data_IF_738609125929
#
_entry.id   IF_738609125929
#
_cell.length_a   1.000
_cell.length_b   1.000
_cell.length_c   1.000
_cell.angle_alpha   90.00
_cell.angle_beta   90.00
_cell.angle_gamma   90.00
#
_symmetry.space_group_name_H-M   'P 1'
#
loop_
_entity.id
_entity.type
_entity.pdbx_description
1 polymer ?
#
# COMPACT_ATOMS: atom_id res chain seq x y z
N UNK A 1 -3.85 15.30 -14.61
CA UNK A 1 -2.68 14.96 -14.05
C UNK A 1 -2.18 14.00 -15.49
N UNK A 2 -1.80 14.17 -16.49
CA UNK A 2 -1.61 14.09 -18.32
C UNK A 2 -0.61 12.90 -17.97
N UNK A 3 0.33 13.24 -16.73
CA UNK A 3 1.67 12.09 -17.35
C UNK A 3 1.90 11.11 -16.03
N UNK A 4 0.47 11.28 -15.35
CA UNK A 4 0.79 10.21 -13.88
C UNK A 4 0.81 8.38 -14.52
N UNK A 5 1.67 8.08 -13.73
CA UNK A 5 1.54 6.73 -14.47
C UNK A 5 1.84 5.60 -13.26
N UNK A 6 0.89 4.32 -13.76
CA UNK A 6 1.02 3.87 -12.19
C UNK A 6 2.22 2.28 -12.72
N UNK A 7 3.01 2.18 -12.10
CA UNK A 7 3.91 1.16 -12.61
C UNK A 7 4.31 0.25 -11.43
N UNK A 8 4.91 -0.94 -12.14
CA UNK A 8 5.14 -1.85 -11.19
C UNK A 8 6.35 -1.93 -10.38
N UNK A 9 6.99 -3.03 -9.44
CA UNK A 9 8.06 -2.68 -8.88
C UNK A 9 9.17 -2.70 -9.69
N UNK A 10 10.28 -2.14 -9.53
CA UNK A 10 11.35 -1.79 -10.17
C UNK A 10 12.35 -1.40 -8.80
N UNK A 11 13.79 -1.95 -9.15
CA UNK A 11 14.57 -2.50 -8.50
C UNK A 11 15.19 -1.02 -7.95
N UNK A 12 15.16 -0.11 -8.74
CA UNK A 12 15.52 1.71 -9.12
C UNK A 12 14.79 2.63 -7.79
N UNK A 13 13.91 1.97 -7.53
CA UNK A 13 12.56 2.36 -6.70
C UNK A 13 12.32 1.94 -5.10
N UNK A 14 13.61 1.37 -4.79
CA UNK A 14 13.47 0.69 -3.31
C UNK A 14 13.83 2.14 -2.63
N UNK A 15 14.91 2.96 -2.56
CA UNK A 15 14.27 4.43 -1.84
C UNK A 15 13.19 5.35 -2.24
N UNK A 16 12.55 5.13 -3.19
CA UNK A 16 11.22 6.10 -3.27
C UNK A 16 10.49 5.39 -2.20
N UNK A 17 10.54 3.83 -2.45
CA UNK A 17 9.55 2.93 -1.20
C UNK A 17 9.88 3.49 -0.06
N UNK A 18 10.77 3.25 0.22
CA UNK A 18 11.65 3.41 1.87
C UNK A 18 11.21 4.75 2.31
N UNK A 19 11.51 5.97 1.24
CA UNK A 19 11.48 7.06 1.75
C UNK A 19 9.71 7.70 1.74
N UNK A 20 8.79 7.20 0.99
CA UNK A 20 7.46 7.57 1.10
C UNK A 20 6.97 6.78 1.96
N UNK A 21 6.89 6.46 2.88
CA UNK A 21 6.59 5.21 4.03
C UNK A 21 6.93 5.71 5.08
N UNK A 22 8.34 5.82 5.33
CA UNK A 22 9.17 6.40 6.15
C UNK A 22 8.45 7.68 7.17
N UNK A 23 8.30 8.43 5.73
CA UNK A 23 7.54 9.94 6.24
C UNK A 23 6.35 9.94 6.59
N UNK A 24 5.19 8.89 6.18
CA UNK A 24 3.90 8.20 6.38
C UNK A 24 3.97 7.97 7.83
N UNK A 25 4.86 6.32 8.13
CA UNK A 25 4.73 5.89 9.24
C UNK A 25 5.21 6.62 10.44
N UNK A 26 6.64 7.19 10.26
CA UNK A 26 6.58 8.54 11.16
C UNK A 26 6.02 9.25 11.74
N UNK A 27 4.94 9.72 10.73
CA UNK A 27 4.13 11.09 11.65
C UNK A 27 3.17 10.38 12.06
N UNK A 28 2.78 9.25 11.55
CA UNK A 28 0.92 8.92 11.86
C UNK A 28 1.03 7.54 13.03
N UNK A 29 2.56 6.76 12.80
CA UNK A 29 2.52 5.51 13.72
C UNK A 29 3.60 5.30 14.22
N UNK A 30 4.00 4.34 15.13
CA UNK A 30 5.41 4.07 15.94
C UNK A 30 6.26 2.69 14.50
N UNK A 31 7.22 3.53 13.88
CA UNK A 31 7.97 2.76 13.10
C UNK A 31 8.30 1.54 13.94
N UNK A 32 7.93 0.48 13.75
CA UNK A 32 8.48 -0.94 13.90
C UNK A 32 9.43 -1.56 13.21
N UNK A 33 10.02 -2.98 13.83
CA UNK A 33 11.28 -3.48 13.00
C UNK A 33 10.74 -4.32 11.94
N UNK A 34 9.42 -4.77 11.63
CA UNK A 34 8.73 -5.28 10.89
C UNK A 34 8.54 -4.48 9.72
N UNK A 35 8.30 -3.34 10.11
CA UNK A 35 8.09 -1.77 8.88
C UNK A 35 9.76 -2.15 8.33
N UNK A 36 10.61 -1.81 9.35
CA UNK A 36 11.59 -1.32 8.35
C UNK A 36 12.40 -2.06 7.61
N UNK A 37 12.09 -3.68 8.12
CA UNK A 37 12.35 -4.54 7.32
C UNK A 37 11.88 -5.06 6.01
N UNK A 38 10.68 -4.43 6.31
CA UNK A 38 9.75 -4.56 4.73
C UNK A 38 10.30 -3.52 3.56
N UNK A 39 10.41 -2.68 4.17
CA UNK A 39 10.68 -1.55 3.59
C UNK A 39 12.58 -1.38 3.48
N UNK A 40 12.79 -1.70 3.59
CA UNK A 40 14.47 -2.33 2.93
C UNK A 40 14.76 -3.57 2.67
N UNK A 41 14.13 -4.37 2.32
CA UNK A 41 13.94 -5.50 1.88
C UNK A 41 12.72 -6.21 0.63
N UNK A 42 12.20 -4.99 0.10
CA UNK A 42 10.71 -5.48 -0.37
C UNK A 42 10.52 -6.45 -1.40
N UNK A 43 11.89 -6.78 -1.93
CA UNK A 43 11.85 -8.35 -3.24
C UNK A 43 12.11 -9.09 -2.11
N UNK A 44 12.39 -9.46 -0.82
CA UNK A 44 11.98 -10.56 -0.09
C UNK A 44 10.96 -10.69 0.63
N UNK A 45 10.35 -9.22 1.50
CA UNK A 45 8.90 -9.65 1.73
C UNK A 45 7.84 -9.60 1.17
N UNK A 46 7.60 -8.98 -0.34
CA UNK A 46 6.86 -8.88 -0.82
C UNK A 46 6.94 -9.52 -1.91
N UNK A 47 7.63 -9.32 -3.14
CA UNK A 47 8.14 -9.89 -4.37
C UNK A 47 8.14 -11.26 -4.66
N UNK A 48 8.87 -12.22 -3.68
CA UNK A 48 9.23 -13.26 -3.54
C UNK A 48 7.88 -13.88 -2.82
N UNK A 49 7.62 -13.62 -2.02
CA UNK A 49 5.75 -13.98 -1.28
C UNK A 49 5.00 -14.16 -2.72
N UNK A 50 5.15 -13.73 -3.24
CA UNK A 50 3.67 -13.46 -4.63
C UNK A 50 3.38 -12.37 -4.43
N UNK A 51 4.07 -11.07 -3.87
CA UNK A 51 3.08 -9.89 -3.91
C UNK A 51 3.69 -9.15 -4.96
N UNK A 52 3.29 -7.62 -5.21
CA UNK A 52 3.84 -6.85 -6.02
C UNK A 52 3.76 -5.63 -5.28
N UNK A 53 4.39 -4.40 -5.77
CA UNK A 53 4.58 -3.32 -5.03
C UNK A 53 4.22 -2.30 -6.62
N UNK A 54 3.24 -1.27 -6.51
CA UNK A 54 3.28 -0.56 -7.66
C UNK A 54 3.63 1.32 -6.94
N UNK A 55 3.79 1.82 -7.98
CA UNK A 55 4.46 2.83 -8.16
C UNK A 55 3.72 3.83 -8.79
N UNK A 56 3.76 5.40 -8.13
CA UNK A 56 2.68 6.37 -9.05
C UNK A 56 3.88 6.88 -9.36
N UNK A 57 4.46 7.14 -10.56
CA UNK A 57 5.49 8.60 -10.97
C UNK A 57 4.93 9.38 -11.98
N UNK A 58 4.98 10.83 -11.68
CA UNK A 58 4.50 12.15 -12.13
C UNK A 58 5.32 12.68 -12.58
N UNK A 59 5.95 12.71 -14.01
CA UNK A 59 6.81 13.59 -14.95
C UNK A 59 8.27 13.38 -14.46
N UNK A 60 8.60 11.69 -14.16
CA UNK A 60 9.66 11.04 -13.86
C UNK A 60 9.95 10.80 -12.15
N UNK A 61 9.04 11.49 -11.48
CA UNK A 61 9.23 11.50 -9.84
C UNK A 61 8.44 10.66 -9.13
N UNK A 62 9.04 9.65 -8.58
CA UNK A 62 8.16 8.59 -7.89
C UNK A 62 7.51 9.42 -6.69
N UNK A 63 5.91 9.25 -7.09
CA UNK A 63 5.19 10.63 -6.07
C UNK A 63 4.34 9.81 -5.07
N UNK A 64 4.40 8.43 -5.33
CA UNK A 64 3.21 7.45 -4.23
C UNK A 64 3.50 5.92 -4.62
N UNK A 65 3.44 5.18 -3.44
CA UNK A 65 3.51 3.83 -3.78
C UNK A 65 2.42 2.84 -2.81
N UNK A 66 2.39 1.41 -3.43
CA UNK A 66 1.31 0.58 -2.64
C UNK A 66 1.99 -0.96 -2.87
N UNK A 67 2.18 -1.66 -1.51
CA UNK A 67 2.09 -2.88 -1.94
C UNK A 67 0.99 -3.56 -1.57
N UNK A 68 1.36 -4.90 -2.43
CA UNK A 68 -0.16 -6.18 -2.32
C UNK A 68 0.73 -7.45 -1.90
N UNK A 69 1.00 -7.30 -0.19
CA UNK A 69 0.76 -8.73 -0.05
C UNK A 69 0.13 -10.22 0.02
N UNK A 70 0.82 -11.25 -0.51
CA UNK A 70 0.12 -12.14 -0.17
C UNK A 70 0.31 -13.16 1.01
N UNK A 71 -0.47 -13.12 1.81
CA UNK A 71 -0.66 -13.36 3.17
C UNK A 71 -0.78 -15.24 3.46
N UNK A 72 -2.05 -15.40 2.53
CA UNK A 72 -2.19 -16.91 2.35
C UNK A 72 -2.59 -17.39 0.69
N UNK A 73 -2.78 -18.22 0.68
CA UNK A 73 -3.03 -18.82 -0.93
C UNK A 73 -4.93 -17.64 -0.96
N UNK A 74 -4.99 -16.72 -1.99
CA UNK A 74 -5.96 -16.00 -2.34
C UNK A 74 -5.72 -14.87 -1.38
N UNK A 75 -5.42 -14.82 -0.20
CA UNK A 75 -5.47 -14.08 0.59
C UNK A 75 -4.48 -12.48 0.25
N UNK A 76 -4.89 -11.61 0.11
CA UNK A 76 -3.92 -10.29 0.21
C UNK A 76 -4.13 -9.43 1.33
N UNK A 77 -3.18 -8.30 1.41
CA UNK A 77 -3.05 -7.59 2.38
C UNK A 77 -2.17 -6.01 1.72
N UNK A 78 -3.71 -5.27 1.49
CA UNK A 78 -2.87 -3.54 1.15
C UNK A 78 -2.38 -3.22 2.33
N UNK A 79 -1.15 -2.90 1.96
CA UNK A 79 0.40 -1.93 2.85
C UNK A 79 0.73 -1.46 2.24
N UNK A 80 1.81 -0.42 3.33
CA UNK A 80 2.87 0.20 2.98
C UNK A 80 2.37 0.99 1.54
N UNK A 81 1.02 1.38 1.44
CA UNK A 81 1.09 2.88 1.24
C UNK A 81 0.66 4.26 0.92
N UNK A 82 1.72 4.51 0.39
CA UNK A 82 1.81 6.81 0.56
C UNK A 82 2.42 7.15 0.05
N UNK A 83 1.48 8.71 -0.41
CA UNK A 83 1.33 9.61 -1.05
C UNK A 83 2.41 10.85 -0.56
N UNK A 84 3.07 11.32 -1.41
CA UNK A 84 4.20 12.55 -1.27
C UNK A 84 3.01 13.39 -0.49
N UNK A 85 3.20 14.05 0.56
CA UNK A 85 2.72 15.06 1.66
C UNK A 85 1.59 16.03 0.59
N UNK A 86 2.31 16.93 -0.67
CA UNK A 86 2.00 18.13 -1.04
C UNK A 86 1.32 17.25 -2.31
N UNK A 87 1.19 16.34 -2.69
CA UNK A 87 0.03 15.62 -3.72
C UNK A 87 -1.61 15.24 -3.28
N UNK A 88 -1.17 15.31 -2.03
CA UNK A 88 -2.44 14.33 -1.32
C UNK A 88 -3.49 14.81 -2.11
N UNK A 89 -5.00 14.41 -1.96
CA UNK A 89 -6.26 14.53 -2.48
C UNK A 89 -6.08 14.99 -4.13
N UNK A 90 -5.44 14.51 -4.73
CA UNK A 90 -5.03 14.66 -6.05
C UNK A 90 -5.62 13.23 -6.88
N UNK A 91 -6.05 12.34 -6.06
CA UNK A 91 -6.13 11.26 -6.72
C UNK A 91 -5.38 10.05 -6.95
N UNK A 92 -3.96 10.33 -6.57
CA UNK A 92 -3.31 9.34 -6.81
C UNK A 92 -3.20 8.15 -5.72
N UNK A 93 -3.47 8.40 -4.81
CA UNK A 93 -4.45 7.15 -3.66
C UNK A 93 -4.93 5.80 -4.54
N UNK A 94 -5.92 6.70 -4.75
CA UNK A 94 -6.91 5.90 -5.44
C UNK A 94 -6.51 5.14 -6.45
N UNK A 95 -5.70 5.69 -7.24
CA UNK A 95 -5.31 5.29 -8.50
C UNK A 95 -4.11 3.91 -8.33
N UNK A 96 -3.54 4.27 -7.03
CA UNK A 96 -2.80 2.82 -6.82
C UNK A 96 -3.73 1.95 -6.11
N UNK A 97 -4.90 1.58 -5.46
CA UNK A 97 -5.36 1.54 -4.89
C UNK A 97 -6.32 0.11 -5.49
N UNK A 98 -6.54 1.22 -7.01
CA UNK A 98 -7.77 0.37 -7.61
C UNK A 98 -7.01 -0.52 -8.31
N UNK A 99 -5.31 -0.38 -8.57
CA UNK A 99 -4.19 -0.80 -9.75
C UNK A 99 -3.97 -2.30 -8.52
N UNK A 100 -3.78 -2.33 -7.18
CA UNK A 100 -3.62 -2.81 -5.83
C UNK A 100 -4.29 -4.23 -6.21
N UNK A 101 -5.98 -3.31 -6.61
CA UNK A 101 -7.31 -4.41 -6.27
C UNK A 101 -7.09 -5.24 -7.31
N UNK A 102 -7.12 -4.66 -8.39
CA UNK A 102 -6.84 -5.47 -10.27
C UNK A 102 -6.24 -6.48 -9.60
N UNK A 103 -4.84 -5.79 -9.63
CA UNK A 103 -3.55 -7.13 -9.42
C UNK A 103 -4.22 -8.26 -8.89
N UNK A 104 -4.94 -7.83 -7.82
CA UNK A 104 -5.22 -9.06 -6.64
C UNK A 104 -6.43 -10.30 -7.26
N UNK A 105 -6.86 -9.54 -8.44
CA UNK A 105 -8.19 -10.11 -8.89
C UNK A 105 -7.93 -10.97 -10.10
N UNK A 106 -6.85 -10.29 -10.43
CA UNK A 106 -5.98 -11.04 -11.47
C UNK A 106 -5.32 -11.77 -11.22
N UNK A 107 -5.15 -12.27 -9.98
CA UNK A 107 -4.23 -13.00 -9.43
C UNK A 107 -5.00 -14.81 -8.61
N UNK A 108 -6.45 -13.68 -8.67
CA UNK A 108 -7.66 -15.04 -8.25
C UNK A 108 -7.59 -15.09 -6.42
N UNK A 109 -7.42 -13.44 -6.26
CA UNK A 109 -7.68 -13.54 -4.95
C UNK A 109 -9.56 -13.31 -4.39
N UNK A 110 -9.14 -14.41 -2.85
CA UNK A 110 -10.63 -14.53 -2.96
C UNK A 110 -11.10 -13.65 -1.30
N UNK A 111 -9.63 -12.99 -1.11
CA UNK A 111 -10.12 -11.86 -0.04
C UNK A 111 -8.83 -11.00 -0.12
N UNK A 112 -9.04 -9.59 0.42
CA UNK A 112 -8.24 -8.70 0.19
C UNK A 112 -8.93 -7.43 1.60
N UNK A 113 -7.33 -7.34 2.18
CA UNK A 113 -7.43 -6.55 3.62
C UNK A 113 -6.71 -6.05 3.68
N UNK A 114 -6.93 -4.58 4.26
CA UNK A 114 -5.92 -3.64 5.13
C UNK A 114 -5.86 -3.22 6.79
N UNK A 115 -5.20 -3.08 7.26
CA UNK A 115 -4.87 -2.46 8.13
C UNK A 115 -4.99 -1.39 8.54
N UNK A 116 -6.31 -0.43 9.25
CA UNK A 116 -5.81 1.15 9.54
C UNK A 116 -6.29 1.55 10.20
N UNK A 117 -6.22 3.06 10.93
CA UNK A 117 -6.10 3.62 11.86
C UNK A 117 -7.45 4.57 11.99
N UNK A 118 -8.80 4.45 12.61
CA UNK A 118 -9.75 4.97 12.05
C UNK A 118 -9.41 7.18 12.63
N UNK A 119 -8.40 7.07 12.74
CA UNK A 119 -7.88 8.61 13.38
C UNK A 119 -7.52 8.84 12.02
N UNK A 120 -7.44 8.68 11.20
CA UNK A 120 -6.94 8.88 9.49
C UNK A 120 -8.04 8.76 8.58
N UNK A 121 -8.95 9.77 8.75
CA UNK A 121 -10.44 9.98 8.12
C UNK A 121 -9.78 9.68 6.36
N UNK A 122 -9.20 10.76 5.76
CA UNK A 122 -9.44 10.68 4.70
C UNK A 122 -8.68 9.51 3.96
N UNK A 123 -8.18 8.88 4.30
CA UNK A 123 -7.36 7.44 3.75
C UNK A 123 -8.76 6.59 4.41
N UNK A 124 -9.54 6.40 5.20
CA UNK A 124 -10.72 5.22 6.07
C UNK A 124 -11.83 5.55 4.58
N UNK A 125 -11.68 6.97 4.30
CA UNK A 125 -13.22 7.88 3.64
C UNK A 125 -12.59 7.30 1.98
N UNK A 126 -11.11 6.73 1.36
CA UNK A 126 -10.78 6.33 0.07
C UNK A 126 -10.82 4.65 0.34
N UNK A 127 -10.46 4.09 1.30
CA UNK A 127 -10.77 2.43 1.36
C UNK A 127 -12.45 2.27 1.11
N UNK A 128 -13.22 3.02 2.15
CA UNK A 128 -14.64 2.76 1.78
C UNK A 128 -15.37 2.92 0.18
N UNK A 129 -14.65 3.68 -0.07
CA UNK A 129 -15.20 4.23 -1.54
C UNK A 129 -14.76 3.35 -2.69
N UNK A 130 -13.65 2.89 -2.46
CA UNK A 130 -12.92 1.66 -3.36
C UNK A 130 -13.78 -0.15 -2.78
N UNK A 131 -14.73 0.29 -1.76
CA UNK A 131 -15.31 -0.79 -1.45
C UNK A 131 -15.29 -2.00 -0.63
N UNK A 132 -14.13 -1.38 0.38
CA UNK A 132 -14.17 -2.11 1.52
C UNK A 132 -14.76 -1.79 2.61
N UNK A 133 -14.90 -2.46 3.64
CA UNK A 133 -16.10 -2.35 4.68
C UNK A 133 -15.29 -2.63 6.07
N UNK A 134 -15.81 -1.78 6.71
CA UNK A 134 -15.09 -2.11 8.12
C UNK A 134 -15.51 -2.79 8.72
N UNK A 135 -14.42 -3.37 9.54
CA UNK A 135 -14.62 -5.29 10.20
C UNK A 135 -13.79 -4.58 11.67
N UNK A 136 -14.37 -4.30 12.54
CA UNK A 136 -14.18 -4.11 13.61
C UNK A 136 -13.76 -5.28 15.06
N UNK A 137 -12.85 -5.98 13.94
CA UNK A 137 -12.47 -6.98 14.84
C UNK A 137 -11.31 -6.68 15.83
N UNK A 138 -11.29 -7.05 16.45
CA UNK A 138 -10.35 -6.54 17.28
C UNK A 138 -9.33 -7.31 17.25
N UNK A 139 -9.22 -7.18 17.77
CA UNK A 139 -7.72 -7.71 17.81
C UNK A 139 -7.67 -8.74 18.29
N UNK A 140 -7.79 -8.56 18.69
CA UNK A 140 -7.62 -9.68 18.89
C UNK A 140 -7.53 -11.02 18.12
N UNK A 141 -7.98 -10.74 17.82
CA UNK A 141 -7.79 -11.52 17.24
C UNK A 141 -7.18 -11.63 16.10
N UNK A 142 -6.55 -10.48 16.43
CA UNK A 142 -6.29 -10.44 15.47
C UNK A 142 -5.60 -11.38 15.34
N UNK A 143 -4.98 -11.52 16.05
CA UNK A 143 -4.69 -12.64 16.01
C UNK A 143 -4.28 -13.16 14.89
N UNK A 144 -5.20 -13.19 14.57
CA UNK A 144 -5.20 -14.14 14.15
C UNK A 144 -4.61 -14.16 13.19
#
# INVERSE_FOLDING_TARGET
>A
MDKLKIVPFNTDYIAAFEKLNREWIEEYFIMEEEDLMTLQNPESYVMERGGEIFFAVLDGDVVGTAAMIQKSKGVYELAKMAVAKNLQGLGIGKKLLERCIDYSKERGATEIFLITNDSLKPALSLYLSCGFVLNEQNDDNSSK
#
